data_IF_445095554726
#
_entry.id   IF_445095554726
#
_cell.length_a   1.000
_cell.length_b   1.000
_cell.length_c   1.000
_cell.angle_alpha   90.00
_cell.angle_beta   90.00
_cell.angle_gamma   90.00
#
_symmetry.space_group_name_H-M   'P 1'
#
loop_
_entity.id
_entity.type
_entity.pdbx_description
1 polymer ?
#
# COMPACT_ATOMS: atom_id res chain seq x y z
N UNK A 1 -57.95 -7.54 -30.21
CA UNK A 1 -58.00 -7.38 -30.13
C UNK A 1 -57.22 -7.24 -30.07
N UNK A 2 -56.21 -7.08 -29.87
CA UNK A 2 -55.65 -6.55 -29.12
C UNK A 2 -55.15 -6.84 -29.11
N UNK A 3 -54.57 -6.42 -28.69
CA UNK A 3 -53.34 -6.09 -28.70
C UNK A 3 -52.60 -6.01 -27.94
N UNK A 4 -51.91 -6.00 -28.09
CA UNK A 4 -50.95 -5.29 -27.76
C UNK A 4 -50.35 -5.38 -27.79
N UNK A 5 -49.76 -5.09 -27.25
CA UNK A 5 -49.30 -5.12 -26.69
C UNK A 5 -48.17 -4.78 -26.43
N UNK A 6 -47.66 -4.65 -26.78
CA UNK A 6 -46.44 -4.43 -26.19
C UNK A 6 -45.75 -4.08 -26.09
N UNK A 7 -45.01 -4.25 -26.08
CA UNK A 7 -43.80 -3.59 -25.46
C UNK A 7 -43.34 -3.40 -25.20
N UNK A 8 -43.32 -3.57 -25.26
CA UNK A 8 -41.76 -3.22 -24.50
C UNK A 8 -41.27 -3.08 -24.32
N UNK A 9 -40.76 -3.33 -24.22
CA UNK A 9 -39.51 -2.93 -24.12
C UNK A 9 -38.86 -3.00 -23.75
N UNK A 10 -38.14 -2.58 -23.47
CA UNK A 10 -37.10 -2.51 -23.05
C UNK A 10 -36.42 -2.12 -22.89
N UNK A 11 -35.72 -2.08 -22.59
CA UNK A 11 -34.82 -2.07 -22.42
C UNK A 11 -33.52 -1.63 -22.62
N UNK A 12 -33.58 -1.43 -21.98
CA UNK A 12 -32.54 -1.33 -21.64
C UNK A 12 -31.35 -1.34 -21.20
N UNK A 13 -31.09 -0.90 -21.02
CA UNK A 13 -30.18 -0.96 -20.89
C UNK A 13 -29.15 -0.25 -20.66
N UNK A 14 -28.42 -0.59 -20.22
CA UNK A 14 -27.73 -0.14 -20.31
C UNK A 14 -26.77 0.09 -20.08
N UNK A 15 -26.08 0.15 -19.72
CA UNK A 15 -25.46 0.55 -19.40
C UNK A 15 -24.51 0.87 -19.12
N UNK A 16 -23.91 0.63 -19.03
CA UNK A 16 -23.20 0.97 -18.38
C UNK A 16 -22.26 0.93 -18.43
N UNK A 17 -21.86 1.25 -18.70
CA UNK A 17 -21.33 1.31 -18.76
C UNK A 17 -20.55 1.77 -18.08
N UNK A 18 -20.17 1.96 -18.15
CA UNK A 18 -19.14 2.38 -17.91
C UNK A 18 -18.84 2.47 -17.67
N UNK A 19 -18.39 2.04 -17.18
CA UNK A 19 -17.89 2.18 -16.95
C UNK A 19 -17.28 2.72 -16.86
N UNK A 20 -16.73 2.20 -17.08
CA UNK A 20 -15.95 2.52 -17.43
C UNK A 20 -15.28 3.47 -16.86
N UNK A 21 -15.08 3.03 -16.92
CA UNK A 21 -14.53 3.73 -16.94
C UNK A 21 -14.04 3.39 -16.32
N UNK A 22 -13.88 3.49 -16.47
CA UNK A 22 -13.23 3.95 -15.93
C UNK A 22 -12.29 3.87 -15.69
N UNK A 23 -12.06 3.39 -15.92
CA UNK A 23 -10.83 3.59 -15.58
C UNK A 23 -10.07 3.89 -15.68
N UNK A 24 -9.92 4.17 -15.96
CA UNK A 24 -8.94 4.75 -16.14
C UNK A 24 -8.84 5.67 -15.31
N UNK A 25 -9.03 6.15 -15.21
CA UNK A 25 -8.74 6.50 -14.71
C UNK A 25 -7.76 6.34 -13.19
N UNK A 26 -7.69 5.85 -13.61
CA UNK A 26 -7.54 5.48 -12.67
C UNK A 26 -6.33 5.02 -12.60
N UNK A 27 -5.47 5.09 -13.26
CA UNK A 27 -4.48 5.28 -12.80
C UNK A 27 -3.89 6.26 -12.50
N UNK A 28 -4.30 6.68 -12.34
CA UNK A 28 -3.74 7.71 -12.61
C UNK A 28 -3.38 7.74 -11.06
N UNK A 29 -3.56 7.35 -11.13
CA UNK A 29 -2.97 7.23 -9.65
C UNK A 29 -2.25 6.85 -9.70
N UNK A 30 -1.54 7.11 -10.04
CA UNK A 30 -0.49 6.36 -9.73
C UNK A 30 -0.42 6.34 -8.45
N UNK A 31 -0.04 5.55 -7.67
CA UNK A 31 -0.16 5.55 -6.24
C UNK A 31 0.84 6.38 -6.09
N UNK A 32 0.46 7.04 -5.26
CA UNK A 32 1.80 8.03 -4.19
C UNK A 32 2.52 7.76 -3.76
N UNK A 33 3.81 7.98 -4.21
CA UNK A 33 4.95 7.58 -3.63
C UNK A 33 5.49 8.47 -2.79
N UNK A 34 6.22 7.58 -1.91
CA UNK A 34 6.78 8.37 -0.58
C UNK A 34 7.84 9.09 -1.12
N UNK A 35 8.20 10.61 -1.42
CA UNK A 35 9.54 10.86 -1.62
C UNK A 35 10.75 10.53 -1.21
N UNK A 36 11.70 10.88 -1.65
CA UNK A 36 12.86 10.23 -0.89
C UNK A 36 12.86 9.31 -0.11
N UNK A 37 12.32 8.31 0.21
CA UNK A 37 12.25 7.58 1.43
C UNK A 37 13.35 6.45 1.38
N UNK A 38 14.14 6.62 2.00
CA UNK A 38 15.37 5.43 2.58
C UNK A 38 15.05 5.03 3.91
N UNK A 39 15.70 3.54 3.63
CA UNK A 39 15.28 2.63 4.79
C UNK A 39 16.76 2.44 5.48
N UNK A 40 17.83 2.66 6.62
CA UNK A 40 19.01 2.51 6.64
C UNK A 40 19.13 2.22 8.12
N UNK A 41 20.00 1.76 8.22
CA UNK A 41 20.91 0.47 7.45
C UNK A 41 19.71 -0.91 6.96
N UNK A 42 20.79 -1.18 5.95
CA UNK A 42 20.09 -2.37 5.58
C UNK A 42 20.93 -2.64 4.56
N UNK A 43 21.61 -3.88 4.87
CA UNK A 43 21.43 -5.50 6.33
C UNK A 43 21.20 -4.20 7.23
N UNK A 44 20.81 -4.41 8.31
CA UNK A 44 20.70 -4.08 10.47
C UNK A 44 21.68 -5.06 11.16
N UNK A 45 22.15 -4.90 11.48
CA UNK A 45 22.79 -5.41 12.33
C UNK A 45 22.91 -4.82 14.06
N UNK A 46 22.67 -3.59 14.06
CA UNK A 46 21.68 -2.97 15.68
C UNK A 46 20.70 -3.32 16.20
N UNK A 47 19.78 -4.16 15.55
CA UNK A 47 18.64 -3.77 16.24
C UNK A 47 17.50 -2.52 16.08
N UNK A 48 17.97 -2.06 15.03
CA UNK A 48 17.39 -0.57 14.76
C UNK A 48 17.52 -0.37 13.09
N UNK A 49 16.64 0.49 12.41
CA UNK A 49 16.55 1.10 11.47
C UNK A 49 16.13 2.46 11.69
N UNK A 50 16.45 3.46 10.59
CA UNK A 50 15.73 4.43 10.38
C UNK A 50 15.22 4.81 9.25
N UNK A 51 14.25 5.30 9.58
CA UNK A 51 12.94 5.48 7.56
C UNK A 51 13.17 7.30 7.89
N UNK A 52 13.64 7.45 6.61
CA UNK A 52 13.35 8.98 6.71
C UNK A 52 13.48 9.33 5.04
N UNK A 53 11.86 10.49 5.18
CA UNK A 53 11.76 10.70 3.55
C UNK A 53 11.62 12.14 3.63
N UNK A 54 10.86 13.02 3.01
CA UNK A 54 10.92 14.55 2.49
C UNK A 54 10.10 14.56 3.77
N UNK A 55 8.86 14.02 4.29
CA UNK A 55 8.13 14.46 4.90
C UNK A 55 8.09 14.02 6.36
N UNK A 56 7.55 15.05 7.62
CA UNK A 56 7.82 14.27 8.60
C UNK A 56 6.60 14.21 9.12
N UNK A 57 5.57 13.54 8.24
CA UNK A 57 4.12 12.83 8.73
C UNK A 57 4.23 11.89 9.34
N UNK A 58 3.51 11.49 10.49
CA UNK A 58 3.02 10.29 11.01
C UNK A 58 3.65 9.03 10.11
N UNK A 59 3.91 7.85 10.31
CA UNK A 59 3.85 6.90 8.95
C UNK A 59 3.55 5.44 10.03
N UNK A 60 2.82 4.79 8.98
CA UNK A 60 2.71 3.03 9.71
C UNK A 60 3.80 2.12 8.84
N UNK A 61 4.16 1.68 9.92
CA UNK A 61 5.29 0.96 9.35
C UNK A 61 5.18 -0.80 9.56
N UNK A 62 5.22 -1.51 8.96
CA UNK A 62 4.58 -2.94 8.62
C UNK A 62 5.69 -4.21 8.64
N UNK A 63 5.85 -5.11 8.95
CA UNK A 63 7.22 -5.50 8.66
C UNK A 63 6.54 -7.42 8.62
N UNK A 64 6.84 -7.38 7.84
CA UNK A 64 6.24 -9.22 7.14
C UNK A 64 7.21 -9.83 7.03
N UNK A 65 7.39 -11.60 7.02
CA UNK A 65 8.32 -12.18 7.15
C UNK A 65 8.03 -12.85 5.66
N UNK A 66 9.23 -14.01 5.52
CA UNK A 66 9.13 -14.40 3.89
C UNK A 66 7.51 -14.82 3.45
N UNK A 67 7.01 -15.52 4.58
CA UNK A 67 5.43 -15.85 4.23
C UNK A 67 4.22 -15.12 4.39
N UNK A 68 4.91 -13.67 4.47
CA UNK A 68 3.50 -13.06 4.24
C UNK A 68 2.84 -12.47 5.87
N UNK A 69 3.58 -13.28 6.53
CA UNK A 69 2.85 -12.48 8.31
C UNK A 69 3.42 -11.32 8.90
N UNK A 70 2.61 -10.91 8.85
CA UNK A 70 3.16 -9.54 9.46
C UNK A 70 4.23 -9.59 11.34
N UNK A 71 5.07 -9.50 11.31
CA UNK A 71 5.94 -9.74 12.15
C UNK A 71 6.17 -8.25 13.13
N UNK A 72 5.58 -7.09 12.86
CA UNK A 72 5.65 -6.02 13.43
C UNK A 72 4.89 -4.80 13.03
N UNK A 73 4.75 -3.90 13.33
CA UNK A 73 3.53 -2.98 13.38
C UNK A 73 3.71 -1.87 14.04
N UNK A 74 4.48 -0.52 13.68
CA UNK A 74 4.23 0.46 14.39
C UNK A 74 3.99 1.84 13.67
N UNK A 75 2.74 2.84 14.52
CA UNK A 75 2.75 3.88 13.91
C UNK A 75 3.52 4.94 14.42
N UNK A 76 4.47 5.75 13.84
CA UNK A 76 5.30 6.71 14.46
C UNK A 76 5.75 7.91 13.34
N UNK A 77 6.17 8.71 14.28
CA UNK A 77 6.56 10.15 13.90
C UNK A 77 8.37 9.96 14.14
N UNK A 78 8.75 9.27 14.56
CA UNK A 78 9.98 9.07 14.74
C UNK A 78 10.53 8.67 13.98
N UNK A 79 11.92 8.36 13.61
CA UNK A 79 12.59 8.26 12.33
C UNK A 79 13.21 6.80 12.64
N UNK A 80 13.49 6.45 14.13
CA UNK A 80 13.75 5.21 14.40
C UNK A 80 12.88 4.51 14.39
N UNK A 81 12.98 2.76 14.30
CA UNK A 81 12.27 1.86 14.48
C UNK A 81 13.10 0.90 14.91
N UNK A 82 12.63 0.26 16.13
CA UNK A 82 13.35 -0.91 16.72
C UNK A 82 12.93 -2.37 16.45
N UNK A 83 13.98 -3.12 15.43
CA UNK A 83 13.58 -4.01 14.93
C UNK A 83 14.10 -5.23 15.63
N UNK A 84 15.01 -4.89 17.28
CA UNK A 84 15.68 -6.17 17.79
C UNK A 84 14.70 -7.15 17.90
N UNK A 85 13.87 -7.04 17.97
CA UNK A 85 12.57 -8.54 18.64
C UNK A 85 12.53 -9.27 17.56
N UNK A 86 13.00 -8.86 16.24
CA UNK A 86 13.11 -10.17 15.20
C UNK A 86 14.14 -10.27 14.71
N UNK A 87 14.07 -11.64 14.33
CA UNK A 87 15.15 -12.63 14.25
C UNK A 87 15.78 -12.05 12.86
N UNK A 88 17.18 -13.03 12.60
CA UNK A 88 18.03 -12.71 11.50
C UNK A 88 17.20 -13.21 10.55
N UNK A 89 17.24 -12.63 9.25
CA UNK A 89 16.52 -13.22 7.71
C UNK A 89 16.16 -12.16 7.39
N UNK A 90 15.54 -12.54 5.93
CA UNK A 90 14.70 -11.53 5.26
C UNK A 90 13.38 -11.12 5.50
N UNK A 91 12.81 -9.58 5.45
CA UNK A 91 11.61 -9.12 5.82
C UNK A 91 11.20 -8.48 4.78
N UNK A 92 9.85 -8.28 5.03
CA UNK A 92 9.26 -6.84 3.65
C UNK A 92 8.85 -6.13 4.64
N UNK A 93 9.17 -4.71 4.52
CA UNK A 93 9.08 -3.56 5.15
C UNK A 93 8.01 -2.57 4.39
N UNK A 94 7.07 -2.26 4.83
CA UNK A 94 5.66 -1.38 4.30
C UNK A 94 5.82 -0.16 5.01
N UNK A 95 5.84 0.53 4.41
CA UNK A 95 5.91 2.48 4.93
C UNK A 95 4.69 2.91 4.33
N UNK A 96 3.58 3.02 5.28
CA UNK A 96 2.48 4.14 4.87
C UNK A 96 2.42 5.79 5.39
N UNK A 97 2.26 6.27 4.24
CA UNK A 97 2.10 7.66 4.83
C UNK A 97 0.66 8.42 4.11
N UNK A 98 -0.20 8.22 4.48
CA UNK A 98 -1.75 8.85 3.84
C UNK A 98 -1.90 7.95 2.76
N UNK A 99 -2.07 8.06 1.80
CA UNK A 99 -2.35 7.58 0.87
C UNK A 99 -1.63 6.68 0.09
N UNK A 100 0.15 6.99 0.76
CA UNK A 100 1.15 7.35 -0.12
C UNK A 100 1.70 5.80 0.75
N UNK A 101 2.10 4.70 0.14
CA UNK A 101 2.47 4.01 0.51
C UNK A 101 4.43 3.26 -0.61
N UNK A 102 5.19 2.53 0.73
CA UNK A 102 6.53 2.23 -0.37
C UNK A 102 6.89 0.69 0.41
N UNK A 103 6.91 -0.39 -0.48
CA UNK A 103 7.65 -1.50 0.11
C UNK A 103 9.27 -1.62 -0.66
N UNK A 104 9.74 -2.52 0.74
CA UNK A 104 10.90 -2.12 0.67
C UNK A 104 11.62 -4.05 0.99
N UNK A 105 12.54 -4.59 0.82
CA UNK A 105 13.15 -5.70 1.73
C UNK A 105 14.13 -5.09 2.63
N UNK A 106 14.22 -5.68 3.56
CA UNK A 106 14.72 -5.42 4.86
C UNK A 106 15.53 -6.75 4.97
N UNK A 107 16.43 -6.69 5.51
CA UNK A 107 17.65 -8.06 5.77
C UNK A 107 18.37 -7.29 7.13
N UNK A 108 17.85 -8.41 8.17
CA UNK A 108 18.61 -8.13 9.86
C UNK A 108 19.12 -9.35 9.24
N UNK A 109 20.68 -8.98 10.23
CA UNK A 109 21.50 -9.95 10.40
C UNK A 109 21.81 -10.44 11.74
#
# INVERSE_FOLDING_TARGET
>A
YILLFIFSFSSFYVSAQDLKGSPDYVKNQEPSVLEGLTIYPNPTSTGKIFISSKSIAEKKIEIFDVLGKRVLEAVTSNKEVNVSALKAGVYIIKVKEGDASVTRKLIIN
#
